data_IF_948716493176
#
_entry.id   IF_948716493176
#
_cell.length_a   1.000
_cell.length_b   1.000
_cell.length_c   1.000
_cell.angle_alpha   90.00
_cell.angle_beta   90.00
_cell.angle_gamma   90.00
#
_symmetry.space_group_name_H-M   'P 1'
#
loop_
_entity.id
_entity.type
_entity.pdbx_description
1 polymer ?
#
# COMPACT_ATOMS: atom_id res chain seq x y z
N UNK A 1 -31.84 5.84 -15.25
CA UNK A 1 -30.38 5.19 -14.75
C UNK A 1 -30.51 4.20 -15.20
N UNK A 2 -30.03 3.14 -15.72
CA UNK A 2 -30.01 1.64 -15.55
C UNK A 2 -29.00 1.31 -14.59
N UNK A 3 -29.25 0.35 -13.99
CA UNK A 3 -28.22 -0.05 -13.15
C UNK A 3 -26.71 -0.95 -13.78
N UNK A 4 -26.59 -0.72 -14.62
CA UNK A 4 -25.49 -1.39 -15.80
C UNK A 4 -24.67 0.04 -15.96
N UNK A 5 -25.53 1.21 -15.88
CA UNK A 5 -24.47 2.53 -16.42
C UNK A 5 -23.83 3.23 -15.13
N UNK A 6 -24.50 2.73 -13.89
CA UNK A 6 -23.94 3.51 -12.51
C UNK A 6 -22.55 3.98 -12.48
N UNK A 7 -21.71 4.96 -12.61
CA UNK A 7 -20.56 5.25 -12.62
C UNK A 7 -20.40 5.93 -11.35
N UNK A 8 -19.14 5.95 -10.42
CA UNK A 8 -18.95 6.78 -9.54
C UNK A 8 -18.71 7.88 -10.29
N UNK A 9 -18.70 8.84 -9.31
CA UNK A 9 -17.94 10.50 -9.51
C UNK A 9 -16.70 10.37 -9.97
N UNK A 10 -15.78 11.38 -10.78
CA UNK A 10 -14.84 11.10 -11.15
C UNK A 10 -13.85 11.32 -9.77
N UNK A 11 -12.97 10.56 -9.71
CA UNK A 11 -12.23 10.74 -8.74
C UNK A 11 -12.72 10.37 -7.49
N UNK A 12 -13.73 9.99 -6.86
CA UNK A 12 -14.06 9.02 -5.70
C UNK A 12 -13.61 8.04 -5.47
N UNK A 13 -13.69 7.36 -5.91
CA UNK A 13 -13.13 5.24 -6.40
C UNK A 13 -11.44 5.88 -6.14
N UNK A 14 -10.90 4.94 -5.49
CA UNK A 14 -9.02 4.95 -5.30
C UNK A 14 -8.89 3.22 -4.87
N UNK A 15 -7.69 2.48 -5.92
CA UNK A 15 -7.35 1.75 -5.71
C UNK A 15 -6.28 1.66 -4.50
N UNK A 16 -6.29 0.33 -3.90
CA UNK A 16 -5.81 0.16 -2.69
C UNK A 16 -4.41 -0.29 -2.84
N UNK A 17 -3.22 0.39 -2.30
CA UNK A 17 -2.27 0.18 -2.64
C UNK A 17 -1.35 -1.60 -2.47
N UNK A 18 -1.27 -2.57 -2.93
CA UNK A 18 -0.94 -3.60 -3.14
C UNK A 18 0.69 -4.13 -2.63
N UNK A 19 1.24 -4.25 -1.35
CA UNK A 19 2.63 -4.46 -1.52
C UNK A 19 3.09 -5.62 -1.65
N UNK A 20 4.18 -5.65 -2.03
CA UNK A 20 4.92 -7.26 -2.69
C UNK A 20 5.07 -7.84 -3.31
N UNK A 21 3.81 -7.34 -4.18
CA UNK A 21 3.55 -8.38 -5.60
C UNK A 21 4.27 -7.80 -7.24
N UNK A 22 5.48 -8.45 -6.51
CA UNK A 22 6.50 -8.30 -7.86
C UNK A 22 7.24 -7.08 -8.21
N UNK A 23 8.30 -7.32 -8.54
CA UNK A 23 9.00 -5.83 -9.30
C UNK A 23 7.94 -4.97 -10.38
N UNK A 24 7.33 -4.91 -10.91
CA UNK A 24 6.66 -4.36 -11.89
C UNK A 24 5.42 -3.44 -11.01
N UNK A 25 4.97 -4.00 -10.29
CA UNK A 25 4.00 -3.25 -8.99
C UNK A 25 4.45 -1.85 -7.95
N UNK A 26 6.43 -1.96 -8.62
CA UNK A 26 7.20 -0.66 -7.57
C UNK A 26 6.83 -1.11 -6.08
N UNK A 27 6.32 -1.88 -5.95
CA UNK A 27 6.47 -2.16 -4.75
C UNK A 27 6.61 -3.31 -3.93
N UNK A 28 7.72 -4.21 -4.90
CA UNK A 28 8.48 -5.75 -4.22
C UNK A 28 9.43 -5.03 -3.97
N UNK A 29 10.27 -6.61 -3.97
CA UNK A 29 11.55 -6.41 -3.14
C UNK A 29 11.12 -6.44 -1.71
N UNK A 30 11.70 -5.28 -0.86
CA UNK A 30 12.00 -5.19 0.06
C UNK A 30 10.28 -4.31 0.80
N UNK A 31 9.25 -4.15 -0.35
CA UNK A 31 7.82 -3.92 0.00
C UNK A 31 7.79 -2.37 0.80
N UNK A 32 8.37 -1.71 0.34
CA UNK A 32 8.37 -0.49 0.71
C UNK A 32 8.93 -0.32 1.75
N UNK A 33 9.87 -1.30 3.06
CA UNK A 33 9.83 -0.45 4.24
C UNK A 33 11.56 -0.89 4.27
N UNK A 34 12.58 -0.55 2.54
CA UNK A 34 13.97 -0.60 2.70
C UNK A 34 14.85 -1.73 3.29
N UNK A 35 16.02 -1.79 3.25
CA UNK A 35 17.26 -2.64 3.42
C UNK A 35 17.38 -2.95 5.07
N UNK A 36 16.94 -3.90 5.79
CA UNK A 36 17.44 -3.96 7.35
C UNK A 36 16.88 -2.76 8.12
N UNK A 37 17.85 -2.73 9.81
CA UNK A 37 17.07 -2.30 10.81
C UNK A 37 15.65 -2.34 11.10
N UNK A 38 15.80 -1.99 12.45
CA UNK A 38 14.61 -2.16 12.97
C UNK A 38 13.09 -2.02 12.29
N UNK A 39 12.66 -1.06 11.74
CA UNK A 39 11.91 -0.38 11.03
C UNK A 39 11.57 -1.42 10.40
N UNK A 40 12.37 -2.60 9.36
CA UNK A 40 12.03 -2.80 8.05
C UNK A 40 11.10 -4.27 9.08
N UNK A 41 11.80 -5.03 10.10
CA UNK A 41 11.35 -6.14 11.07
C UNK A 41 9.67 -6.03 11.26
N UNK A 42 9.13 -7.51 11.61
CA UNK A 42 8.04 -6.98 11.40
C UNK A 42 7.37 -6.97 13.17
N UNK A 43 6.55 -6.26 13.43
CA UNK A 43 6.36 -6.25 15.17
C UNK A 43 7.00 -4.85 15.61
N UNK A 44 7.91 -4.43 14.87
CA UNK A 44 8.73 -3.22 15.13
C UNK A 44 7.99 -2.03 15.54
N UNK A 45 7.54 -1.95 17.07
CA UNK A 45 6.93 -0.65 17.15
C UNK A 45 8.12 0.06 18.62
N UNK A 46 8.25 1.61 17.84
CA UNK A 46 9.17 2.34 18.62
C UNK A 46 8.15 3.41 19.41
N UNK A 47 8.20 3.88 20.79
CA UNK A 47 7.69 4.88 21.90
C UNK A 47 7.63 5.66 21.32
N UNK A 48 6.51 6.58 21.06
CA UNK A 48 6.61 8.33 20.51
C UNK A 48 7.40 8.92 21.82
N UNK A 49 8.27 9.64 21.65
CA UNK A 49 9.90 10.08 22.14
C UNK A 49 10.51 9.19 22.41
N UNK A 50 10.70 8.08 21.88
CA UNK A 50 12.02 7.12 22.01
C UNK A 50 12.90 6.81 20.69
#
# INVERSE_FOLDING_TARGET
MKLNNLKPAAGSTHSRRRIGRGPGSGLGGTSTRGHKGAKARSGYKRKIGF
#
